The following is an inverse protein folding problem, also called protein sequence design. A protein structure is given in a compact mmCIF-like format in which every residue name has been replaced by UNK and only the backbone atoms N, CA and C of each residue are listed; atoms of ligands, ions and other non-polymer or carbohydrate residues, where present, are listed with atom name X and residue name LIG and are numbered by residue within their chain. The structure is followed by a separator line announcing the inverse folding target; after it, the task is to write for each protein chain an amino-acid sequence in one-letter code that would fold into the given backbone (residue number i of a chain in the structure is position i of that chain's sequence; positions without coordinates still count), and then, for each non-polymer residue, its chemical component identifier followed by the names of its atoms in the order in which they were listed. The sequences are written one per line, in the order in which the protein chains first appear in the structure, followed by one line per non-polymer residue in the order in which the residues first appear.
data_IF_397897463782
#
_entry.id   IF_397897463782
#
_cell.length_a   1.000
_cell.length_b   1.000
_cell.length_c   1.000
_cell.angle_alpha   90.00
_cell.angle_beta   90.00
_cell.angle_gamma   90.00
#
_symmetry.space_group_name_H-M   'P 1'
#
loop_
_entity.id
_entity.type
_entity.pdbx_description
1 polymer ?
#
# COMPACT_ATOMS: atom_id res chain seq x y z
N UNK A 1 28.53 -4.74 -6.72
CA UNK A 1 27.73 -4.64 -7.75
C UNK A 1 28.19 -3.84 -8.81
N UNK A 2 28.69 -4.64 -9.62
CA UNK A 2 29.92 -3.51 -10.74
C UNK A 2 29.04 -2.58 -11.55
N UNK A 3 29.56 -1.25 -11.52
CA UNK A 3 29.71 0.18 -12.31
C UNK A 3 29.62 0.02 -13.69
N UNK A 4 29.84 -1.20 -14.37
CA UNK A 4 30.30 -0.80 -15.40
C UNK A 4 29.29 -1.34 -16.75
N UNK A 5 28.25 -0.68 -16.46
CA UNK A 5 26.80 -0.13 -17.10
C UNK A 5 27.08 1.07 -18.03
N UNK A 6 27.97 1.81 -17.57
CA UNK A 6 27.86 3.44 -17.34
C UNK A 6 28.90 4.09 -19.10
N UNK A 7 29.23 2.69 -20.02
CA UNK A 7 30.27 2.94 -20.91
C UNK A 7 29.86 3.57 -22.39
N UNK A 8 28.38 2.73 -22.22
CA UNK A 8 27.64 2.94 -23.33
C UNK A 8 26.97 4.35 -23.16
N UNK A 9 27.63 5.14 -24.53
CA UNK A 9 26.91 6.86 -23.80
C UNK A 9 25.49 7.22 -23.93
N UNK A 10 24.78 6.71 -23.06
CA UNK A 10 23.65 7.12 -23.04
C UNK A 10 23.48 8.85 -22.57
N UNK A 11 24.69 9.29 -22.25
CA UNK A 11 25.26 10.66 -21.84
C UNK A 11 24.78 11.77 -23.15
N UNK A 12 24.39 11.03 -24.42
CA UNK A 12 23.97 11.66 -25.67
C UNK A 12 23.02 12.15 -26.10
N UNK A 13 21.82 11.12 -24.96
CA UNK A 13 20.69 11.49 -24.81
C UNK A 13 20.17 12.23 -23.64
N UNK A 14 19.63 13.25 -23.39
CA UNK A 14 19.43 13.97 -22.62
C UNK A 14 18.26 13.06 -21.78
N UNK A 15 17.28 12.79 -22.48
CA UNK A 15 15.97 12.31 -22.63
C UNK A 15 16.51 10.91 -21.48
N UNK A 16 17.33 10.16 -22.69
CA UNK A 16 17.83 8.99 -21.41
C UNK A 16 18.57 9.07 -20.42
N UNK A 17 19.27 9.95 -20.42
CA UNK A 17 19.78 9.74 -18.75
C UNK A 17 18.54 10.29 -18.05
N UNK A 18 17.55 11.24 -18.09
CA UNK A 18 16.63 11.78 -16.82
C UNK A 18 16.06 10.27 -17.34
N UNK A 19 15.48 9.86 -17.41
CA UNK A 19 14.83 8.53 -17.91
C UNK A 19 15.46 7.70 -16.58
N UNK A 20 16.66 7.57 -16.79
CA UNK A 20 17.58 6.38 -16.00
C UNK A 20 17.33 7.06 -14.87
N UNK A 21 17.55 8.70 -14.65
CA UNK A 21 17.27 8.77 -13.03
C UNK A 21 16.13 8.35 -12.39
N UNK A 22 14.73 8.73 -13.49
CA UNK A 22 13.95 8.67 -12.44
C UNK A 22 13.89 7.31 -12.24
N UNK A 23 14.19 5.89 -12.87
CA UNK A 23 14.41 4.56 -12.33
C UNK A 23 14.81 4.44 -11.11
N UNK A 24 15.85 5.48 -10.71
CA UNK A 24 17.00 5.33 -9.93
C UNK A 24 16.11 6.05 -8.79
N UNK A 25 15.85 6.95 -8.62
CA UNK A 25 14.55 7.46 -7.90
C UNK A 25 13.61 6.60 -7.11
N UNK A 26 12.82 5.79 -8.51
CA UNK A 26 11.85 4.71 -7.99
C UNK A 26 12.28 3.51 -7.02
N UNK A 27 13.57 3.20 -7.12
CA UNK A 27 15.00 2.48 -6.24
C UNK A 27 14.89 2.95 -4.90
N UNK A 28 14.49 4.57 -4.72
CA UNK A 28 14.86 5.01 -3.53
C UNK A 28 14.12 5.24 -2.76
N UNK A 29 13.01 5.36 -3.62
CA UNK A 29 11.03 5.47 -2.57
C UNK A 29 10.85 4.01 -2.32
N UNK A 30 11.08 2.81 -3.00
CA UNK A 30 11.13 1.47 -2.52
C UNK A 30 12.16 0.83 -1.86
N UNK A 31 12.72 1.65 -1.02
CA UNK A 31 13.64 1.45 0.03
C UNK A 31 13.47 2.09 0.85
N UNK A 32 12.51 3.54 0.77
CA UNK A 32 11.66 4.13 1.72
C UNK A 32 10.76 3.69 1.99
N UNK A 33 9.96 2.71 1.69
CA UNK A 33 8.16 2.04 1.51
C UNK A 33 7.38 2.89 1.17
N UNK A 34 8.18 3.88 -0.02
CA UNK A 34 6.82 5.01 -0.65
C UNK A 34 6.53 4.66 -2.07
N UNK A 35 5.86 3.39 -1.49
CA UNK A 35 5.52 2.46 -3.31
C UNK A 35 4.65 3.56 -4.48
N UNK A 36 3.78 4.23 -3.65
CA UNK A 36 3.08 5.25 -4.75
C UNK A 36 3.79 5.99 -5.75
N UNK A 37 4.72 6.39 -5.14
CA UNK A 37 5.92 7.50 -5.88
C UNK A 37 6.99 6.58 -6.24
N UNK A 38 7.05 5.67 -5.83
CA UNK A 38 8.39 4.22 -6.55
C UNK A 38 7.55 4.19 -7.98
N UNK A 39 6.34 3.54 -8.22
CA UNK A 39 6.01 3.21 -9.09
C UNK A 39 5.53 4.51 -9.97
N UNK A 40 5.51 5.50 -9.55
CA UNK A 40 5.05 6.78 -10.92
C UNK A 40 6.60 6.57 -11.23
N UNK A 41 7.59 7.17 -10.25
CA UNK A 41 8.82 7.25 -10.82
C UNK A 41 9.71 5.93 -11.95
N UNK A 42 9.24 4.97 -12.12
CA UNK A 42 9.68 3.36 -12.24
C UNK A 42 8.73 4.02 -14.34
N UNK A 43 7.42 4.39 -14.03
CA UNK A 43 6.28 4.29 -14.99
C UNK A 43 6.89 5.41 -15.98
N UNK A 44 7.21 6.47 -14.86
CA UNK A 44 8.11 7.82 -16.32
C UNK A 44 8.91 7.29 -16.62
N UNK A 45 10.11 6.77 -16.05
CA UNK A 45 11.83 6.43 -16.85
C UNK A 45 11.59 5.46 -17.70
N UNK A 46 10.11 4.09 -17.50
CA UNK A 46 10.13 3.23 -18.46
C UNK A 46 9.47 3.75 -19.99
N UNK A 47 8.51 4.56 -19.56
CA UNK A 47 8.22 5.16 -21.00
C UNK A 47 8.74 6.16 -22.09
N UNK A 48 9.84 6.86 -21.24
CA UNK A 48 10.64 7.37 -22.29
C UNK A 48 11.81 5.87 -22.97
N UNK A 49 12.06 5.01 -21.83
CA UNK A 49 13.00 4.06 -22.37
C UNK A 49 12.73 2.81 -23.26
N UNK A 50 11.17 3.11 -23.01
CA UNK A 50 10.52 2.31 -24.17
C UNK A 50 9.95 3.12 -25.54
N UNK A 51 9.97 4.43 -25.55
CA UNK A 51 9.72 5.09 -26.84
C UNK A 51 11.46 5.30 -27.75
N UNK A 52 12.68 5.54 -26.60
CA UNK A 52 13.89 5.23 -27.26
C UNK A 52 14.24 4.15 -28.21
N UNK A 53 13.87 3.03 -27.26
CA UNK A 53 14.25 1.46 -27.81
C UNK A 53 13.43 1.45 -29.06
N UNK A 54 12.52 1.98 -29.54
CA UNK A 54 11.94 1.48 -30.65
C UNK A 54 12.40 2.29 -31.91
N UNK A 55 13.42 3.22 -31.35
CA UNK A 55 13.77 4.37 -32.63
C UNK A 55 15.20 3.87 -32.21
N UNK A 56 15.89 3.29 -31.90
CA UNK A 56 17.44 3.05 -31.29
C UNK A 56 17.27 1.64 -33.02
N UNK A 57 18.78 2.26 -33.49
CA UNK A 57 18.90 1.44 -34.62
C UNK A 57 20.37 0.69 -34.51
N UNK A 58 21.16 1.07 -33.50
CA UNK A 58 22.83 0.36 -33.32
C UNK A 58 22.10 -0.99 -32.15
N UNK A 59 22.68 -1.90 -32.77
CA UNK A 59 22.23 -3.12 -32.21
C UNK A 59 22.69 -3.38 -30.53
N UNK A 60 23.81 -2.40 -30.25
CA UNK A 60 24.48 -2.82 -28.85
C UNK A 60 23.63 -1.66 -28.15
N UNK A 61 23.55 -0.61 -28.42
CA UNK A 61 22.90 0.35 -27.61
C UNK A 61 21.21 -0.65 -27.51
N UNK A 62 20.79 -0.98 -28.93
CA UNK A 62 19.53 -1.45 -28.77
C UNK A 62 19.03 -2.37 -27.55
N UNK A 63 20.19 -3.68 -27.91
CA UNK A 63 20.27 -4.46 -26.51
C UNK A 63 20.22 -4.12 -25.09
N UNK A 64 21.18 -3.41 -24.59
CA UNK A 64 21.28 -2.41 -23.70
C UNK A 64 20.19 -2.19 -23.41
N UNK A 65 19.60 -1.09 -24.10
CA UNK A 65 18.31 -0.87 -23.40
C UNK A 65 17.38 -1.36 -23.12
N UNK A 66 17.24 -2.55 -24.08
CA UNK A 66 15.93 -3.80 -23.79
C UNK A 66 16.75 -4.11 -22.80
N UNK A 67 18.06 -4.87 -22.55
CA UNK A 67 18.13 -5.53 -20.67
C UNK A 67 17.61 -4.24 -19.86
N UNK A 68 18.06 -3.20 -19.71
CA UNK A 68 17.81 -1.85 -18.73
C UNK A 68 16.31 -1.53 -18.98
N UNK A 69 15.65 -2.19 -19.84
CA UNK A 69 14.06 -1.53 -19.35
C UNK A 69 13.40 -3.12 -18.76
N UNK A 70 13.76 -4.22 -19.35
CA UNK A 70 13.25 -5.51 -18.51
C UNK A 70 13.98 -5.69 -17.39
N UNK A 71 14.83 -5.17 -16.32
CA UNK A 71 15.56 -5.16 -15.30
C UNK A 71 14.24 -3.82 -14.72
N UNK A 72 14.14 -2.79 -15.14
CA UNK A 72 13.05 -1.74 -14.40
C UNK A 72 11.97 -2.50 -14.73
N UNK A 73 11.05 -3.12 -15.59
CA UNK A 73 9.85 -3.75 -15.85
C UNK A 73 9.63 -4.65 -14.13
N UNK A 74 10.59 -5.34 -14.22
CA UNK A 74 10.53 -6.67 -12.96
C UNK A 74 10.27 -5.48 -11.77
N UNK A 75 11.25 -4.41 -11.63
CA UNK A 75 11.10 -3.91 -10.51
C UNK A 75 9.48 -2.63 -10.40
N UNK A 76 9.30 -2.36 -11.28
CA UNK A 76 7.73 -1.79 -11.79
C UNK A 76 6.60 -2.55 -10.87
N UNK A 77 6.54 -3.67 -11.35
CA UNK A 77 6.19 -5.00 -10.96
C UNK A 77 5.97 -5.45 -9.50
N UNK A 78 7.51 -5.20 -9.36
CA UNK A 78 7.40 -5.26 -7.52
C UNK A 78 6.83 -4.12 -7.00
N UNK A 79 6.83 -3.28 -7.06
CA UNK A 79 6.76 -2.27 -6.93
C UNK A 79 4.96 -2.21 -6.53
N UNK A 80 4.41 -2.25 -7.92
CA UNK A 80 3.01 -2.53 -7.89
C UNK A 80 2.42 -3.97 -6.75
N UNK A 81 2.87 -4.98 -6.98
CA UNK A 81 2.65 -6.22 -5.90
C UNK A 81 3.18 -5.78 -4.12
N UNK A 82 3.75 -4.97 -4.57
CA UNK A 82 3.65 -3.92 -2.69
C UNK A 82 2.64 -2.39 -1.98
N UNK A 83 2.76 -2.24 -3.26
CA UNK A 83 1.62 -0.64 -3.19
C UNK A 83 0.45 -1.47 -2.77
N UNK A 84 -0.02 -2.52 -3.31
CA UNK A 84 -0.91 -3.23 -3.46
C UNK A 84 -1.50 -4.18 -2.07
N UNK A 85 -0.29 -4.73 -1.29
CA UNK A 85 -0.56 -5.23 -0.28
C UNK A 85 -0.17 -4.06 1.07
N UNK A 86 0.62 -2.93 0.61
CA UNK A 86 0.37 -2.05 1.37
C UNK A 86 -1.10 -1.45 1.59
N UNK A 87 -2.26 -1.38 0.82
CA UNK A 87 -2.92 -0.90 0.87
C UNK A 87 -4.27 -1.85 1.38
N UNK A 88 -4.18 -3.08 0.73
CA UNK A 88 -4.95 -3.93 1.96
C UNK A 88 -4.63 -3.90 3.96
N UNK A 89 -3.67 -3.91 3.66
CA UNK A 89 -3.31 -3.94 4.78
C UNK A 89 -4.04 -2.44 6.05
N UNK A 90 -4.05 -1.41 5.32
CA UNK A 90 -4.22 -0.71 5.76
C UNK A 90 -6.01 -0.36 5.50
N UNK A 91 -6.63 -0.96 5.09
CA UNK A 91 -8.10 -1.44 4.32
C UNK A 91 -8.67 -2.28 5.61
N UNK A 92 -7.78 -3.49 6.18
CA UNK A 92 -7.95 -4.39 6.92
C UNK A 92 -7.97 -3.61 8.38
N UNK A 93 -7.33 -2.50 8.22
CA UNK A 93 -6.91 -1.96 9.90
C UNK A 93 -8.35 -1.28 10.29
N UNK A 94 -8.93 -0.32 8.82
CA UNK A 94 -10.27 0.46 9.64
C UNK A 94 -11.06 -0.31 9.52
N UNK A 95 -11.23 -1.90 8.94
CA UNK A 95 -12.39 -2.63 9.09
C UNK A 95 -12.89 -3.50 10.72
N UNK A 96 -10.98 -3.09 11.48
CA UNK A 96 -11.42 -3.87 12.55
C UNK A 96 -12.19 -2.07 13.98
N UNK A 97 -11.14 -1.50 13.14
CA UNK A 97 -11.85 -0.37 14.35
C UNK A 97 -13.62 0.03 14.01
N UNK A 98 -14.24 -0.07 13.01
CA UNK A 98 -15.85 0.04 12.69
C UNK A 98 -16.12 -1.42 14.13
N UNK A 99 -15.42 -2.68 14.04
CA UNK A 99 -16.14 -3.55 14.94
C UNK A 99 -16.41 -3.61 15.97
N UNK A 100 -15.06 -2.26 17.06
CA UNK A 100 -15.61 -2.04 18.29
C UNK A 100 -16.58 -0.70 18.86
N UNK A 101 -17.12 -0.12 18.32
CA UNK A 101 -18.10 0.19 17.93
C UNK A 101 -19.56 0.10 18.71
N UNK A 102 -19.66 -1.47 17.80
CA UNK A 102 -20.95 -2.35 18.06
C UNK A 102 -21.21 -2.91 19.60
N UNK A 103 -20.18 -3.31 20.03
CA UNK A 103 -20.53 -3.96 21.71
C UNK A 103 -20.68 -3.16 22.97
N UNK A 104 -21.39 -1.61 22.50
CA UNK A 104 -21.28 -0.28 23.67
C UNK A 104 -22.90 -0.49 23.95
N UNK A 105 -23.81 -1.01 23.31
CA UNK A 105 -24.90 -0.61 23.30
C UNK A 105 -25.85 -1.87 23.48
N UNK A 106 -25.59 -2.83 24.13
CA UNK A 106 -26.09 -3.86 24.32
C UNK A 106 -26.35 -4.18 25.66
N UNK A 107 -26.16 -3.08 26.92
CA UNK A 107 -26.99 -3.48 28.58
C UNK A 107 -27.47 -2.04 28.56
N UNK A 108 -28.51 -1.79 28.92
CA UNK A 108 -29.70 -1.54 29.46
C UNK A 108 -30.67 -1.08 28.67
N UNK A 109 -31.29 -2.45 29.12
CA UNK A 109 -33.05 -2.63 29.32
C UNK A 109 -33.45 -4.13 29.62
N UNK A 110 -34.03 -4.08 30.66
CA UNK A 110 -34.67 -5.07 31.03
C UNK A 110 -34.04 -6.40 32.13
N UNK A 111 -34.36 -5.73 33.19
CA UNK A 111 -35.57 -6.88 34.76
C UNK A 111 -35.73 -5.54 35.86
N UNK A 112 -36.70 -5.12 35.71
CA UNK A 112 -37.39 -4.33 36.10
C UNK A 112 -38.78 -4.73 36.06
N UNK A 113 -39.56 -5.80 36.30
CA UNK A 113 -40.74 -6.81 36.83
C UNK A 113 -40.65 -7.78 37.83
N UNK A 114 -40.46 -7.36 39.43
CA UNK A 114 -40.72 -8.70 39.49
C UNK A 114 -40.71 -8.10 41.47
N UNK A 115 -41.35 -6.96 41.39
CA UNK A 115 -41.59 -6.13 43.02
C UNK A 115 -42.81 -5.33 43.29
N UNK A 116 -43.98 -6.31 43.31
CA UNK A 116 -45.09 -5.87 43.95
C UNK A 116 -46.10 -6.88 44.31
N UNK A 117 -46.26 -7.54 44.95
CA UNK A 117 -47.46 -8.13 45.87
C UNK A 117 -46.55 -8.89 47.01
N UNK A 118 -45.78 -8.57 47.62
CA UNK A 118 -46.12 -9.51 49.05
C UNK A 118 -45.66 -8.00 50.10
N UNK A 119 -46.54 -7.59 50.25
CA UNK A 119 -47.10 -6.70 51.51
C UNK A 119 -48.91 -6.54 51.75
N UNK A 120 -49.05 -8.06 52.40
CA UNK A 120 -50.15 -7.74 53.74
C UNK A 120 -48.98 -7.93 54.84
N UNK A 121 -49.00 -7.32 55.12
CA UNK A 121 -48.24 -7.34 56.97
C UNK A 121 -49.14 -7.82 57.62
N UNK A 122 -47.75 -8.79 58.23
CA UNK A 122 -48.28 -9.12 59.88
C UNK A 122 -47.92 -8.25 60.61
N UNK A 123 -49.14 -8.09 61.31
CA UNK A 123 -48.78 -7.18 63.12
C UNK A 123 -50.18 -7.11 63.24
N UNK A 124 -50.83 -8.12 64.21
CA UNK A 124 -50.64 -8.04 65.70
C UNK A 124 -51.65 -8.79 66.20
N UNK A 125 -50.73 -8.86 67.57
CA UNK A 125 -51.01 -9.89 68.64
C UNK A 125 -52.18 -9.83 69.52
N UNK A 126 -52.91 -11.04 69.92
CA UNK A 126 -53.80 -11.34 71.31
C UNK A 126 -53.66 -10.38 72.10
N UNK A 127 -55.56 -10.39 72.55
CA UNK A 127 -55.75 -9.51 73.89
C UNK A 127 -56.68 -10.18 74.37
N UNK A 128 -57.28 -10.81 75.23
CA UNK A 128 -58.52 -11.53 75.57
C UNK A 128 -59.66 -11.93 74.81
#
# INVERSE_FOLDING_TARGET
MNYLFLTVNLNDNKELSAAYQHCLNGNQFMNASRFTQACDEYQIGLTVMLRAARTETDPVKSNILHNMISFYLNKAELCKNKNEAQQLEIDMENIKDDSALDSTMLNESNTDTEKKQRANGQQNCRLQ
#
